data_IF_916312611475
#
_entry.id   IF_916312611475
#
_cell.length_a   1.000
_cell.length_b   1.000
_cell.length_c   1.000
_cell.angle_alpha   90.00
_cell.angle_beta   90.00
_cell.angle_gamma   90.00
#
_symmetry.space_group_name_H-M   'P 1'
#
loop_
_entity.id
_entity.type
_entity.pdbx_description
1 polymer ?
#
# COMPACT_ATOMS: atom_id res chain seq x y z
N UNK A 1 43.64 0.13 -1.54
CA UNK A 1 44.05 -1.24 -1.20
C UNK A 1 45.84 -1.02 0.23
N UNK A 2 45.93 -1.30 1.04
CA UNK A 2 46.87 -0.54 1.81
C UNK A 2 47.97 -0.74 1.40
N UNK A 3 49.11 0.05 1.11
CA UNK A 3 50.50 -0.68 0.91
C UNK A 3 51.46 -0.38 2.18
N UNK A 4 51.70 -1.59 2.56
CA UNK A 4 52.57 -1.88 4.00
C UNK A 4 53.90 -1.22 3.97
N UNK A 5 53.86 -0.41 5.39
CA UNK A 5 54.64 0.46 5.57
C UNK A 5 56.30 0.37 5.75
N UNK A 6 56.08 -1.24 6.63
CA UNK A 6 57.24 -1.92 6.88
C UNK A 6 57.34 -3.47 6.20
N UNK A 7 58.41 -3.84 6.33
CA UNK A 7 58.30 -5.04 4.76
C UNK A 7 58.23 -6.39 6.42
N UNK A 8 57.06 -7.35 6.16
CA UNK A 8 57.21 -8.50 6.90
C UNK A 8 58.39 -9.23 8.05
N UNK A 9 58.94 -9.65 9.17
CA UNK A 9 59.78 -9.80 9.60
C UNK A 9 59.98 -11.18 9.08
N UNK A 10 61.26 -11.41 8.60
CA UNK A 10 61.63 -12.91 8.55
C UNK A 10 61.57 -13.22 6.54
N UNK A 11 60.99 -12.19 6.13
CA UNK A 11 60.50 -12.55 4.30
C UNK A 11 61.66 -11.63 3.62
N UNK A 12 62.37 -12.23 2.63
CA UNK A 12 63.39 -11.50 2.07
C UNK A 12 63.10 -11.18 1.28
N UNK A 13 63.63 -9.67 1.38
CA UNK A 13 63.48 -8.41 0.18
C UNK A 13 64.73 -7.87 -0.71
N UNK A 14 64.16 -7.34 -1.54
CA UNK A 14 64.64 -6.34 -2.54
C UNK A 14 64.24 -5.06 -2.96
N UNK A 15 65.31 -4.17 -3.59
CA UNK A 15 65.02 -2.89 -3.96
C UNK A 15 64.05 -3.15 -5.21
N UNK A 16 63.03 -1.87 -5.19
CA UNK A 16 62.09 -1.39 -6.83
C UNK A 16 63.79 -1.83 -7.47
N UNK A 17 64.84 -1.22 -7.78
CA UNK A 17 65.27 -1.23 -8.77
C UNK A 17 66.09 -2.40 -9.13
N UNK A 18 66.61 -3.42 -7.80
CA UNK A 18 67.17 -4.60 -8.21
C UNK A 18 65.30 -5.57 -9.08
N UNK A 19 64.17 -5.44 -8.38
CA UNK A 19 63.22 -5.78 -9.14
C UNK A 19 62.99 -6.11 -10.46
N UNK A 20 63.18 -4.30 -10.37
CA UNK A 20 63.21 -4.01 -11.93
C UNK A 20 63.94 -4.09 -12.93
N UNK A 21 65.30 -4.59 -12.35
CA UNK A 21 66.59 -5.36 -13.70
C UNK A 21 66.30 -6.75 -13.53
N UNK A 22 65.29 -7.01 -12.66
CA UNK A 22 65.39 -8.68 -13.00
C UNK A 22 63.90 -9.15 -13.82
N UNK A 23 63.20 -7.85 -13.72
CA UNK A 23 61.56 -8.22 -14.76
C UNK A 23 62.20 -7.13 -16.08
N UNK A 24 63.50 -6.65 -16.22
CA UNK A 24 63.68 -5.65 -17.09
C UNK A 24 62.29 -4.71 -17.85
N UNK A 25 61.79 -4.10 -16.37
CA UNK A 25 60.78 -3.07 -16.60
C UNK A 25 61.30 -1.68 -15.63
N UNK A 26 61.39 -0.41 -15.91
CA UNK A 26 61.14 0.38 -15.68
C UNK A 26 61.30 0.38 -14.34
N UNK A 27 61.80 1.03 -13.19
CA UNK A 27 61.56 1.20 -11.46
C UNK A 27 59.97 1.49 -11.11
N UNK A 28 59.75 2.60 -12.43
CA UNK A 28 57.82 3.15 -11.93
C UNK A 28 57.67 2.67 -12.46
N UNK A 29 57.54 1.55 -13.16
CA UNK A 29 56.07 0.26 -13.75
C UNK A 29 56.25 -0.64 -12.73
N UNK A 30 56.97 -0.71 -11.87
CA UNK A 30 57.09 -1.91 -10.47
C UNK A 30 56.73 -0.95 -9.17
N UNK A 31 56.97 0.63 -8.98
CA UNK A 31 56.13 1.37 -8.07
C UNK A 31 54.69 1.15 -8.61
N UNK A 32 54.00 1.63 -10.16
CA UNK A 32 52.78 1.18 -10.58
C UNK A 32 51.79 -0.30 -10.44
N UNK A 33 52.95 -0.93 -10.36
CA UNK A 33 52.28 -2.41 -10.10
C UNK A 33 52.33 -3.08 -8.34
N UNK A 34 52.82 -2.33 -7.62
CA UNK A 34 52.57 -2.42 -5.91
C UNK A 34 52.10 -1.74 -5.66
N UNK A 35 51.42 -0.32 -6.40
CA UNK A 35 50.55 0.43 -6.02
C UNK A 35 48.90 -0.15 -6.96
N UNK A 36 49.08 -1.17 -7.72
CA UNK A 36 47.83 -1.40 -8.34
C UNK A 36 47.54 -2.78 -7.91
N UNK A 37 48.52 -3.12 -6.95
CA UNK A 37 48.22 -4.69 -6.02
C UNK A 37 48.83 -6.03 -7.22
N UNK A 38 49.43 -5.78 -8.25
CA UNK A 38 49.89 -6.77 -9.04
C UNK A 38 51.40 -7.25 -8.39
N UNK A 39 52.08 -6.55 -7.39
CA UNK A 39 53.04 -7.00 -6.40
C UNK A 39 53.25 -6.90 -5.24
N UNK A 40 53.54 -8.31 -4.50
CA UNK A 40 53.64 -7.84 -2.83
C UNK A 40 54.54 -6.66 -2.54
N UNK A 41 54.38 -5.40 -2.00
CA UNK A 41 55.31 -4.99 -1.77
C UNK A 41 54.79 -3.22 -0.96
N UNK A 42 56.18 -2.60 -0.58
CA UNK A 42 55.66 -1.67 0.47
C UNK A 42 56.40 -0.36 -0.05
N UNK A 43 56.18 0.63 0.61
CA UNK A 43 57.07 1.82 0.66
C UNK A 43 57.93 2.17 2.35
N UNK A 44 58.93 2.07 2.52
CA UNK A 44 59.60 2.72 3.45
C UNK A 44 59.88 4.64 3.35
N UNK A 45 59.00 5.39 4.39
CA UNK A 45 59.29 6.12 4.69
C UNK A 45 60.76 6.66 5.44
N UNK A 46 61.71 6.70 4.70
CA UNK A 46 62.88 7.01 4.98
C UNK A 46 63.01 8.71 5.47
N UNK A 47 63.66 9.62 5.90
CA UNK A 47 63.46 10.73 6.20
C UNK A 47 63.87 12.00 5.42
N UNK A 48 63.97 11.64 4.17
CA UNK A 48 64.68 12.25 2.78
C UNK A 48 63.78 11.73 1.64
N UNK A 49 63.43 10.61 1.77
CA UNK A 49 62.61 9.89 0.23
C UNK A 49 62.17 8.18 0.42
N UNK A 50 60.95 8.19 0.05
CA UNK A 50 60.52 6.71 -0.24
C UNK A 50 61.28 6.19 -0.65
N UNK A 51 61.30 4.88 -0.25
CA UNK A 51 62.09 3.80 -0.74
C UNK A 51 61.75 2.51 -1.04
N UNK A 52 61.06 2.16 -2.17
CA UNK A 52 60.43 1.12 -2.73
C UNK A 52 61.02 -0.03 -2.34
N UNK A 53 60.19 -1.83 -2.06
CA UNK A 53 60.83 -2.49 -1.59
C UNK A 53 59.72 -3.97 -2.08
N UNK A 54 60.36 -4.82 -2.43
CA UNK A 54 59.30 -5.86 -3.20
C UNK A 54 60.08 -6.88 -2.69
N UNK A 55 58.41 -8.62 -2.25
CA UNK A 55 59.28 -9.50 -1.49
C UNK A 55 60.03 -10.47 -2.37
N UNK A 56 61.43 -10.90 -2.33
CA UNK A 56 62.61 -11.31 -3.55
C UNK A 56 61.71 -12.61 -3.59
N UNK A 57 60.77 -13.41 -2.75
CA UNK A 57 60.39 -14.63 -3.12
C UNK A 57 59.32 -14.72 -4.24
N UNK A 58 58.33 -13.80 -4.15
CA UNK A 58 57.71 -13.22 -5.56
C UNK A 58 58.52 -13.75 -6.94
N UNK A 59 59.69 -13.72 -6.73
CA UNK A 59 60.25 -13.80 -8.65
C UNK A 59 60.56 -14.87 -8.57
N UNK A 60 61.17 -16.37 -7.24
CA UNK A 60 61.73 -17.00 -7.39
C UNK A 60 60.91 -18.25 -6.46
N UNK A 61 59.57 -18.19 -6.80
CA UNK A 61 58.52 -18.94 -6.34
C UNK A 61 58.65 -19.39 -8.36
N UNK A 62 59.05 -20.80 -8.40
CA UNK A 62 58.66 -21.51 -9.83
C UNK A 62 57.09 -20.95 -9.69
N UNK A 63 56.67 -20.51 -11.05
CA UNK A 63 55.29 -20.05 -10.50
C UNK A 63 54.45 -21.20 -10.54
N UNK A 64 53.57 -20.68 -8.97
CA UNK A 64 53.04 -21.17 -8.14
C UNK A 64 51.79 -22.18 -9.02
N UNK A 65 52.02 -23.92 -8.97
CA UNK A 65 51.23 -24.37 -10.24
C UNK A 65 50.16 -23.76 -10.26
N UNK A 66 49.75 -22.86 -11.93
CA UNK A 66 48.95 -22.66 -12.36
C UNK A 66 48.04 -23.99 -12.35
N UNK A 67 47.27 -23.79 -11.51
CA UNK A 67 46.14 -25.10 -11.68
C UNK A 67 45.41 -25.26 -12.64
N UNK A 68 45.66 -26.27 -13.61
CA UNK A 68 45.65 -25.93 -14.99
C UNK A 68 44.53 -25.02 -15.62
N UNK A 69 44.76 -24.45 -16.98
CA UNK A 69 44.09 -23.30 -17.08
C UNK A 69 42.78 -23.77 -17.68
N UNK A 70 42.63 -24.74 -18.20
CA UNK A 70 40.97 -26.15 -18.15
C UNK A 70 40.46 -26.24 -17.16
N UNK A 71 41.04 -27.00 -16.10
CA UNK A 71 39.97 -26.64 -14.32
C UNK A 71 39.49 -25.28 -13.97
N UNK A 72 40.08 -24.46 -13.75
CA UNK A 72 39.65 -23.22 -14.00
C UNK A 72 38.63 -22.28 -14.60
N UNK A 73 38.70 -22.66 -15.98
CA UNK A 73 37.56 -22.77 -17.05
C UNK A 73 36.70 -23.33 -17.06
N UNK A 74 36.70 -24.82 -16.41
CA UNK A 74 35.46 -25.74 -16.25
C UNK A 74 35.20 -25.36 -14.70
N UNK A 75 35.82 -25.09 -13.65
CA UNK A 75 34.85 -24.30 -12.62
C UNK A 75 34.28 -23.30 -12.77
N UNK A 76 34.56 -21.84 -13.72
CA UNK A 76 33.75 -20.91 -13.76
C UNK A 76 32.69 -21.13 -14.68
N UNK A 77 32.90 -21.92 -15.69
CA UNK A 77 31.82 -22.38 -17.06
C UNK A 77 30.70 -23.03 -15.42
N UNK A 78 31.01 -24.14 -14.74
CA UNK A 78 29.82 -24.78 -14.14
C UNK A 78 29.25 -24.28 -13.28
N UNK A 79 30.52 -22.91 -12.35
CA UNK A 79 29.52 -21.93 -11.90
C UNK A 79 28.59 -20.73 -12.59
N UNK A 80 28.81 -20.32 -13.71
CA UNK A 80 28.34 -19.52 -14.06
C UNK A 80 26.60 -19.98 -14.89
N UNK A 81 26.83 -21.45 -15.15
CA UNK A 81 25.62 -22.33 -15.38
C UNK A 81 24.68 -22.68 -14.37
N UNK A 82 25.33 -22.76 -12.96
CA UNK A 82 24.88 -22.77 -11.48
C UNK A 82 24.24 -21.31 -11.37
N UNK A 83 24.18 -20.54 -11.45
CA UNK A 83 24.04 -19.16 -11.54
C UNK A 83 22.90 -18.57 -12.80
N UNK A 84 23.26 -19.09 -13.72
CA UNK A 84 22.04 -18.94 -14.52
C UNK A 84 20.70 -19.54 -14.22
N UNK A 85 20.70 -20.82 -13.72
CA UNK A 85 19.97 -21.54 -13.01
C UNK A 85 18.83 -20.96 -12.11
N UNK A 86 19.74 -20.67 -10.85
CA UNK A 86 19.42 -19.78 -10.09
C UNK A 86 18.53 -18.76 -10.35
N UNK A 87 19.35 -17.55 -10.96
CA UNK A 87 18.96 -16.54 -12.05
C UNK A 87 17.46 -16.58 -12.57
N UNK A 88 16.86 -17.80 -13.22
CA UNK A 88 15.57 -18.75 -13.67
C UNK A 88 15.12 -18.70 -12.82
N UNK A 89 15.50 -19.33 -11.68
CA UNK A 89 14.46 -20.19 -10.30
C UNK A 89 14.00 -18.65 -9.75
N UNK A 90 14.87 -17.77 -9.37
CA UNK A 90 14.50 -16.49 -9.05
C UNK A 90 13.38 -15.50 -9.81
N UNK A 91 13.39 -15.71 -11.24
CA UNK A 91 12.65 -14.66 -12.04
C UNK A 91 11.58 -15.00 -12.00
N UNK A 92 11.74 -16.99 -11.91
CA UNK A 92 10.16 -16.85 -11.53
C UNK A 92 9.33 -16.93 -10.56
N UNK A 93 10.00 -16.93 -9.30
CA UNK A 93 9.56 -16.53 -8.36
C UNK A 93 8.90 -15.17 -7.92
N UNK A 94 9.83 -14.50 -8.70
CA UNK A 94 9.22 -13.11 -8.68
C UNK A 94 8.34 -12.71 -9.58
N UNK A 95 8.19 -13.78 -10.87
CA UNK A 95 7.04 -13.52 -11.59
C UNK A 95 5.41 -14.02 -10.55
N UNK A 96 5.69 -15.19 -10.34
CA UNK A 96 4.81 -15.95 -8.86
C UNK A 96 4.49 -14.93 -8.46
N UNK A 97 5.00 -13.85 -7.03
CA UNK A 97 4.76 -13.56 -6.09
C UNK A 97 4.04 -11.95 -6.75
N UNK A 98 4.32 -11.97 -7.91
CA UNK A 98 4.02 -10.35 -8.64
C UNK A 98 2.32 -10.59 -9.21
N UNK A 99 1.83 -11.84 -9.77
CA UNK A 99 1.05 -12.46 -9.80
C UNK A 99 -0.01 -12.61 -8.46
N UNK A 100 0.78 -13.28 -7.65
CA UNK A 100 -0.31 -13.41 -6.23
C UNK A 100 -0.58 -11.98 -5.30
N UNK A 101 0.60 -11.09 -5.48
CA UNK A 101 0.36 -9.69 -5.37
C UNK A 101 -0.91 -8.88 -6.45
N UNK A 102 -0.92 -9.12 -7.40
CA UNK A 102 -1.59 -8.53 -8.36
C UNK A 102 -3.22 -9.21 -7.75
N UNK A 103 -3.40 -10.32 -7.45
CA UNK A 103 -4.77 -11.10 -7.04
C UNK A 103 -5.43 -9.99 -5.52
N UNK A 104 -4.08 -10.07 -4.83
CA UNK A 104 -4.58 -9.84 -3.42
C UNK A 104 -4.92 -8.26 -3.67
N UNK A 105 -4.47 -7.55 -4.61
CA UNK A 105 -4.49 -6.33 -4.95
C UNK A 105 -6.40 -6.11 -5.91
N UNK A 106 -6.36 -7.13 -6.34
CA UNK A 106 -8.05 -7.23 -7.00
C UNK A 106 -8.87 -7.40 -5.69
N UNK A 107 -8.56 -9.07 -5.14
CA UNK A 107 -9.46 -8.51 -3.97
C UNK A 107 -9.67 -7.71 -3.11
N UNK A 108 -8.97 -7.15 -2.69
CA UNK A 108 -8.95 -5.58 -2.31
C UNK A 108 -9.85 -5.08 -2.15
N UNK A 109 -9.66 -4.17 -3.50
CA UNK A 109 -10.37 -3.43 -4.48
C UNK A 109 -11.85 -4.11 -4.46
N UNK A 110 -12.50 -5.31 -4.68
CA UNK A 110 -13.87 -6.06 -4.75
C UNK A 110 -13.84 -5.95 -3.31
N UNK A 111 -13.66 -6.25 -2.23
CA UNK A 111 -13.73 -6.26 -0.73
C UNK A 111 -14.57 -4.58 -0.49
N UNK A 112 -13.79 -3.31 -0.71
CA UNK A 112 -13.89 -1.56 -0.71
C UNK A 112 -15.32 -1.52 -1.34
N UNK A 113 -15.15 -1.67 -2.93
CA UNK A 113 -16.46 -1.82 -3.48
C UNK A 113 -17.44 -2.41 -2.64
N UNK A 114 -17.60 -4.13 -2.11
CA UNK A 114 -18.58 -4.28 -1.37
C UNK A 114 -19.10 -3.52 -0.61
N UNK A 115 -18.23 -3.05 0.46
CA UNK A 115 -18.34 -2.56 1.53
C UNK A 115 -18.95 -0.74 1.54
N UNK A 116 -18.32 -0.56 0.49
CA UNK A 116 -19.06 0.78 -0.41
C UNK A 116 -20.91 0.60 -0.61
N UNK A 117 -20.86 -0.48 -1.23
CA UNK A 117 -22.25 -1.22 -1.50
C UNK A 117 -23.33 -0.98 -0.55
N UNK A 118 -22.63 -1.81 0.39
CA UNK A 118 -23.12 -2.25 1.96
C UNK A 118 -23.70 -0.97 2.40
N UNK A 119 -22.53 -0.10 2.72
CA UNK A 119 -23.34 0.81 3.60
C UNK A 119 -24.26 2.32 2.68
N UNK A 120 -24.09 2.07 1.35
CA UNK A 120 -25.12 2.55 0.57
C UNK A 120 -26.79 1.74 0.91
N UNK A 121 -26.60 0.46 1.30
CA UNK A 121 -27.86 -0.41 1.41
C UNK A 121 -28.28 -0.38 2.62
N UNK A 122 -27.58 0.37 3.69
CA UNK A 122 -28.06 0.54 5.24
C UNK A 122 -28.34 1.75 5.21
N UNK A 123 -27.76 2.61 4.68
CA UNK A 123 -28.46 3.88 4.44
C UNK A 123 -29.77 4.35 3.75
N UNK A 124 -29.55 3.64 2.67
CA UNK A 124 -31.14 3.07 1.85
C UNK A 124 -32.30 2.61 2.73
N UNK A 125 -31.67 1.35 3.30
CA UNK A 125 -33.17 0.83 4.64
C UNK A 125 -33.30 2.07 5.81
N UNK A 126 -32.47 2.57 6.47
CA UNK A 126 -32.16 3.33 7.12
C UNK A 126 -33.60 4.68 6.79
N UNK A 127 -33.59 5.38 5.76
CA UNK A 127 -33.75 6.44 5.40
C UNK A 127 -35.67 6.47 4.78
N UNK A 128 -35.22 4.69 4.29
CA UNK A 128 -36.82 3.95 3.98
C UNK A 128 -37.47 3.81 5.28
N UNK A 129 -36.89 3.19 6.09
CA UNK A 129 -37.78 3.12 7.73
C UNK A 129 -37.98 4.53 8.22
N UNK A 130 -37.32 5.63 8.47
CA UNK A 130 -38.10 6.59 8.82
C UNK A 130 -39.54 7.43 7.69
N UNK A 131 -39.07 6.98 5.97
CA UNK A 131 -40.20 7.25 5.52
C UNK A 131 -41.51 6.55 5.87
N UNK A 132 -41.31 5.18 6.16
CA UNK A 132 -42.57 4.42 6.88
C UNK A 132 -43.29 5.06 8.32
N UNK A 133 -42.06 5.17 9.02
CA UNK A 133 -41.95 6.20 10.28
C UNK A 133 -43.26 7.30 9.93
N UNK A 134 -42.88 8.08 9.09
CA UNK A 134 -43.47 8.90 8.55
C UNK A 134 -44.75 9.51 8.18
N UNK A 135 -44.72 7.92 7.38
CA UNK A 135 -46.17 7.88 6.63
C UNK A 135 -47.04 6.94 7.48
N UNK A 136 -46.94 6.71 8.34
CA UNK A 136 -47.47 5.70 9.64
C UNK A 136 -48.15 7.25 10.56
N UNK A 137 -47.19 8.07 10.79
CA UNK A 137 -47.93 9.36 11.27
C UNK A 137 -49.23 9.67 11.01
N UNK A 138 -48.81 9.95 9.46
CA UNK A 138 -49.45 10.80 8.44
C UNK A 138 -50.89 9.79 8.62
N UNK A 139 -51.01 8.41 8.25
CA UNK A 139 -52.06 7.55 8.29
C UNK A 139 -52.77 7.84 9.81
N UNK A 140 -52.19 7.84 10.47
CA UNK A 140 -52.87 8.27 11.89
C UNK A 140 -53.61 9.29 12.02
N UNK A 141 -52.88 10.14 11.41
CA UNK A 141 -53.65 11.51 11.94
C UNK A 141 -55.16 12.06 11.13
N UNK A 142 -54.69 10.79 9.81
CA UNK A 142 -56.04 10.84 8.89
C UNK A 142 -56.72 9.96 9.20
N UNK A 143 -56.90 9.42 9.98
CA UNK A 143 -57.53 8.42 10.51
C UNK A 143 -58.36 9.14 12.04
N UNK A 144 -57.66 9.83 12.53
CA UNK A 144 -58.31 11.15 13.57
C UNK A 144 -59.10 11.79 12.94
N UNK A 145 -58.70 12.64 12.01
CA UNK A 145 -59.05 13.85 10.91
C UNK A 145 -60.58 12.56 10.51
N UNK A 146 -60.28 11.74 9.86
CA UNK A 146 -62.22 11.60 9.62
C UNK A 146 -62.93 10.36 10.41
N UNK A 147 -62.34 10.38 11.79
CA UNK A 147 -63.20 10.78 12.89
C UNK A 147 -64.00 11.62 13.33
N UNK A 148 -63.44 12.64 13.64
CA UNK A 148 -63.72 14.17 13.98
C UNK A 148 -64.70 14.24 12.73
N UNK A 149 -64.54 14.21 11.88
CA UNK A 149 -65.40 14.58 10.70
C UNK A 149 -66.65 14.20 10.69
N UNK A 150 -66.78 12.72 10.84
CA UNK A 150 -67.76 11.74 10.99
C UNK A 150 -68.97 12.52 12.40
N UNK A 151 -68.24 12.86 13.21
CA UNK A 151 -68.94 13.15 14.49
C UNK A 151 -69.85 14.55 13.74
N UNK A 152 -68.71 15.65 13.13
CA UNK A 152 -69.30 16.72 12.62
C UNK A 152 -70.66 16.48 11.73
N UNK A 153 -70.40 15.53 11.20
CA UNK A 153 -71.55 14.93 9.94
C UNK A 153 -72.66 14.39 11.01
N UNK A 154 -72.99 13.46 12.23
CA UNK A 154 -73.61 13.37 12.92
C UNK A 154 -73.99 14.24 13.73
N UNK A 155 -73.16 15.17 14.19
CA UNK A 155 -74.18 16.51 14.92
C UNK A 155 -75.04 17.26 13.74
N UNK A 156 -74.48 17.56 12.48
CA UNK A 156 -75.31 18.29 11.75
C UNK A 156 -76.51 17.16 11.29
N UNK A 157 -76.02 16.35 10.89
CA UNK A 157 -77.22 15.52 10.48
C UNK A 157 -78.49 15.67 12.04
N UNK A 158 -77.90 14.90 13.34
CA UNK A 158 -78.97 15.77 14.47
C UNK A 158 -79.76 16.41 14.39
N UNK A 159 -78.73 17.79 14.50
CA UNK A 159 -79.43 19.21 14.30
C UNK A 159 -80.39 19.25 13.24
N UNK A 160 -80.16 18.97 11.89
CA UNK A 160 -81.33 18.80 10.75
C UNK A 160 -82.83 18.02 11.44
N UNK A 161 -82.67 16.49 11.40
CA UNK A 161 -83.64 16.03 12.22
C UNK A 161 -84.44 16.69 13.17
N UNK A 162 -83.79 17.39 14.28
CA UNK A 162 -84.04 18.12 14.94
C UNK A 162 -85.06 19.45 14.49
N UNK A 163 -84.46 20.07 13.90
CA UNK A 163 -85.03 21.28 13.12
C UNK A 163 -86.16 20.85 12.24
N UNK A 164 -86.48 19.66 11.32
CA UNK A 164 -87.52 18.72 10.94
C UNK A 164 -89.16 18.59 11.86
N UNK A 165 -88.17 18.49 12.92
CA UNK A 165 -88.76 17.95 14.06
C UNK A 165 -89.78 18.58 14.88
N UNK A 166 -89.25 19.83 14.97
CA UNK A 166 -89.87 21.15 15.13
C UNK A 166 -90.65 22.00 14.55
N UNK A 167 -90.68 21.55 13.00
CA UNK A 167 -91.79 22.09 12.08
C UNK A 167 -92.51 21.52 11.84
N UNK A 168 -92.45 19.96 12.18
CA UNK A 168 -93.23 18.96 12.26
C UNK A 168 -94.35 18.84 13.59
N UNK A 169 -94.24 19.28 14.19
CA UNK A 169 -95.23 19.37 15.61
C UNK A 169 -96.23 20.90 15.36
N UNK A 170 -97.49 20.42 14.94
CA UNK A 170 -98.40 21.34 14.82
C UNK A 170 -99.28 21.67 16.09
N UNK A 171 -98.37 23.18 16.54
CA UNK A 171 -99.00 23.98 17.58
C UNK A 171 -97.93 24.82 17.85
N UNK A 172 -97.46 25.74 17.14
CA UNK A 172 -96.29 27.07 17.06
C UNK A 172 -97.19 28.00 15.98
N UNK A 173 -98.08 27.86 15.72
CA UNK A 173 -98.77 28.72 14.81
C UNK A 173 -99.40 29.79 15.55
N UNK A 174 -100.00 29.63 16.72
CA UNK A 174 -100.53 30.60 17.76
C UNK A 174 -99.73 31.91 18.31
N UNK A 175 -98.61 32.22 17.81
CA UNK A 175 -98.20 33.32 18.55
C UNK A 175 -97.77 34.94 17.53
N UNK A 176 -98.17 34.56 16.73
CA UNK A 176 -97.97 35.90 15.84
C UNK A 176 -99.31 36.51 15.27
N UNK A 177 -100.29 36.67 16.27
CA UNK A 177 -101.68 36.85 15.46
C UNK A 177 -102.72 37.67 17.24
N UNK A 178 -101.99 38.33 17.89
CA UNK A 178 -102.67 39.11 19.26
C UNK A 178 -101.56 40.38 19.09
N UNK A 179 -100.81 41.31 18.72
CA UNK A 179 -99.90 42.37 19.21
C UNK A 179 -100.70 44.00 18.78
N UNK A 180 -102.12 44.53 19.35
CA UNK A 180 -102.12 45.78 19.04
C UNK A 180 -103.68 45.91 18.63
N UNK A 181 -103.63 47.43 18.53
CA UNK A 181 -104.29 48.31 19.94
C UNK A 181 -105.30 48.33 19.97
N UNK A 182 -106.03 48.82 21.32
CA UNK A 182 -107.20 50.24 20.94
C UNK A 182 -107.25 50.01 22.79
N UNK A 183 -106.89 51.59 23.21
CA UNK A 183 -107.77 52.60 24.18
C UNK A 183 -108.00 52.41 25.36
#
# INVERSE_FOLDING_TARGET
MTTEKSPQPGRPVMTAREAARLLRKDPRTIQRMIEDGELDGGAHQGPQRRRWFVYADQFNRPSAEIAPAAQAASDVAAERDRLLLENADLRAELISTKEAYRLVLASQATMHEALTDYQRSVDELLAGTTAFRDAAAHFQAAVSGLQSSNSKLNQVAGAYSDALHQGLIPGHAGTLGNAGPNQ
#
